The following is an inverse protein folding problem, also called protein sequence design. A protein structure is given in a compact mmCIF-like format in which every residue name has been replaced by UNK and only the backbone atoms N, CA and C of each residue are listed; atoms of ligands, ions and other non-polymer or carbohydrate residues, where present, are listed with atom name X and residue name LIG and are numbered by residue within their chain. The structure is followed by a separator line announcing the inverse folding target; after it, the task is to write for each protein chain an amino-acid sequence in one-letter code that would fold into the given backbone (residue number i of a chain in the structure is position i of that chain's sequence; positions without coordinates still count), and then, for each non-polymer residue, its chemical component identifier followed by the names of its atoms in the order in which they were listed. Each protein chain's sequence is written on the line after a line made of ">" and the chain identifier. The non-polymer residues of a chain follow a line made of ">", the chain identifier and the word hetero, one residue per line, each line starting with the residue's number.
data_IF_545125763938
#
_entry.id   IF_545125763938
#
_cell.length_a   1.000
_cell.length_b   1.000
_cell.length_c   1.000
_cell.angle_alpha   90.00
_cell.angle_beta   90.00
_cell.angle_gamma   90.00
#
_symmetry.space_group_name_H-M   'P 1'
#
loop_
_entity.id
_entity.type
_entity.pdbx_description
1 polymer ?
#
# COMPACT_ATOMS: atom_id res chain seq x y z
N UNK A 1 13.28 -9.68 -0.39
CA UNK A 1 11.88 -10.31 -0.93
C UNK A 1 12.53 -11.50 0.10
N UNK A 2 11.24 -11.59 1.52
CA UNK A 2 10.90 -12.73 2.54
C UNK A 2 9.84 -12.59 2.65
N UNK A 3 9.28 -13.64 2.71
CA UNK A 3 8.04 -14.23 2.21
C UNK A 3 8.30 -15.23 3.01
N UNK A 4 6.99 -15.61 3.84
CA UNK A 4 6.87 -16.70 5.22
C UNK A 4 5.84 -16.92 5.06
N UNK A 5 5.05 -18.17 5.51
CA UNK A 5 3.52 -18.74 5.84
C UNK A 5 4.04 -18.99 7.24
N UNK A 6 4.70 -20.07 7.50
CA UNK A 6 5.18 -20.51 8.97
C UNK A 6 6.48 -19.26 9.26
N UNK A 7 6.48 -18.85 10.46
CA UNK A 7 7.45 -17.86 11.36
C UNK A 7 7.68 -18.83 12.71
N UNK A 8 8.82 -19.57 13.03
CA UNK A 8 8.78 -19.51 14.30
C UNK A 8 9.31 -18.56 15.20
N UNK A 9 8.17 -18.16 16.06
CA UNK A 9 8.65 -16.95 17.60
C UNK A 9 9.02 -17.65 18.95
N UNK A 10 10.15 -17.05 19.44
CA UNK A 10 9.88 -17.95 20.51
C UNK A 10 9.24 -17.41 21.48
N UNK A 11 8.55 -17.66 22.56
CA UNK A 11 7.37 -16.95 23.58
C UNK A 11 7.46 -15.73 24.15
N UNK A 12 9.20 -15.60 24.32
CA UNK A 12 9.45 -14.83 25.08
C UNK A 12 10.09 -13.59 24.78
N UNK A 13 10.29 -13.51 23.50
CA UNK A 13 10.49 -12.60 22.35
C UNK A 13 9.34 -11.76 21.41
N UNK A 14 8.73 -11.07 21.54
CA UNK A 14 7.70 -10.21 20.61
C UNK A 14 8.46 -9.62 19.43
N UNK A 15 8.28 -10.19 18.65
CA UNK A 15 8.84 -10.12 17.21
C UNK A 15 7.53 -8.68 16.99
N UNK A 16 7.85 -7.26 16.67
CA UNK A 16 8.21 -5.63 16.41
C UNK A 16 7.10 -5.58 15.31
N UNK A 17 7.85 -6.01 13.89
CA UNK A 17 6.98 -6.47 12.68
C UNK A 17 5.30 -7.08 12.84
N UNK A 18 5.64 -8.52 13.52
CA UNK A 18 4.34 -8.79 13.85
C UNK A 18 3.20 -8.17 14.70
N UNK A 19 3.62 -7.47 15.54
CA UNK A 19 3.14 -6.42 16.51
C UNK A 19 2.36 -4.84 15.82
N UNK A 20 3.05 -4.54 14.92
CA UNK A 20 2.33 -3.49 13.81
C UNK A 20 0.96 -4.00 13.03
N UNK A 21 1.02 -5.24 13.06
CA UNK A 21 -0.09 -5.69 12.14
C UNK A 21 -1.14 -6.72 12.92
N UNK A 22 -1.22 -6.49 14.21
CA UNK A 22 -2.16 -7.25 15.43
C UNK A 22 -1.63 -8.62 15.41
N UNK A 23 -0.61 -9.16 15.45
CA UNK A 23 -0.08 -10.63 15.20
C UNK A 23 -0.88 -11.03 17.08
N UNK A 24 -1.24 -12.34 17.07
CA UNK A 24 -1.38 -12.57 18.20
C UNK A 24 -0.12 -12.57 19.59
N UNK A 25 -0.42 -12.46 21.10
CA UNK A 25 0.52 -11.91 21.97
C UNK A 25 0.85 -13.53 21.97
N UNK A 26 2.18 -14.11 21.88
CA UNK A 26 3.12 -15.17 22.62
C UNK A 26 2.77 -15.28 23.63
N UNK A 27 2.81 -14.57 24.81
CA UNK A 27 2.47 -15.23 26.65
C UNK A 27 1.25 -15.05 26.99
N UNK A 28 0.10 -14.67 25.87
CA UNK A 28 -0.96 -14.57 26.53
C UNK A 28 -1.73 -15.29 25.68
N UNK A 29 -2.85 -16.24 26.16
CA UNK A 29 -4.19 -16.14 25.19
C UNK A 29 -4.94 -15.42 24.29
N UNK A 30 -5.07 -15.21 23.04
CA UNK A 30 -5.61 -14.37 22.30
C UNK A 30 -6.85 -14.96 21.46
N UNK A 31 -8.17 -14.77 22.45
CA UNK A 31 -9.21 -15.36 22.02
C UNK A 31 -10.03 -14.52 20.50
N UNK A 32 -9.42 -13.22 20.49
CA UNK A 32 -10.15 -12.63 19.73
C UNK A 32 -9.49 -11.75 18.96
N UNK A 33 -9.28 -11.56 17.77
CA UNK A 33 -8.53 -10.72 16.69
C UNK A 33 -9.22 -8.96 17.13
N UNK A 34 -8.15 -8.59 17.32
CA UNK A 34 -8.15 -7.06 17.57
C UNK A 34 -8.34 -6.52 15.64
N UNK A 35 -9.30 -5.61 15.78
CA UNK A 35 -9.27 -4.90 14.79
C UNK A 35 -9.06 -3.37 14.88
N UNK A 36 -8.11 -3.35 14.51
CA UNK A 36 -6.93 -2.12 14.27
C UNK A 36 -7.54 -1.11 13.28
N UNK A 37 -8.27 0.27 13.71
CA UNK A 37 -7.94 1.40 12.64
C UNK A 37 -6.90 1.93 12.23
N UNK A 38 -5.59 1.49 13.13
CA UNK A 38 -4.36 2.69 13.09
C UNK A 38 -3.70 2.99 11.96
N UNK A 39 -3.13 4.18 12.17
CA UNK A 39 -2.33 5.06 11.92
C UNK A 39 -1.29 4.19 11.71
N UNK A 40 -0.47 3.43 12.64
CA UNK A 40 0.90 3.15 12.36
C UNK A 40 1.12 1.95 11.11
N UNK A 41 -0.18 1.05 10.75
CA UNK A 41 0.16 0.52 9.42
C UNK A 41 0.48 1.13 8.42
N UNK A 42 -0.46 2.34 7.90
CA UNK A 42 -0.44 2.94 6.81
C UNK A 42 0.71 3.77 7.10
N UNK A 43 0.95 4.40 7.85
CA UNK A 43 2.59 5.17 8.49
C UNK A 43 3.39 4.07 7.38
N UNK A 44 3.84 3.05 8.49
CA UNK A 44 4.83 2.13 7.85
C UNK A 44 4.84 2.08 6.18
N UNK A 45 3.65 1.88 5.61
CA UNK A 45 4.22 1.50 4.12
C UNK A 45 4.28 2.66 3.47
N UNK A 46 3.76 3.56 4.18
CA UNK A 46 4.19 5.43 3.49
C UNK A 46 5.48 5.68 3.52
N UNK A 47 6.43 5.23 4.79
CA UNK A 47 7.71 5.30 5.17
C UNK A 47 8.46 3.98 4.05
N UNK A 48 7.98 3.46 3.72
CA UNK A 48 8.72 1.99 3.57
C UNK A 48 8.94 1.98 1.77
N UNK A 49 10.29 2.14 1.59
CA UNK A 49 10.85 1.57 0.34
C UNK A 49 10.28 0.86 -0.65
N UNK A 50 9.66 -0.44 -0.22
CA UNK A 50 8.83 -1.22 -1.40
C UNK A 50 7.78 -0.93 -1.31
N UNK A 51 7.45 0.26 -0.85
CA UNK A 51 6.10 0.81 -1.62
C UNK A 51 6.63 1.84 -2.05
N UNK A 52 7.47 2.43 -2.69
CA UNK A 52 7.97 3.42 -3.44
C UNK A 52 8.58 2.50 -4.59
N UNK A 53 9.46 1.67 -4.56
CA UNK A 53 9.54 0.47 -5.25
C UNK A 53 8.31 0.04 -6.35
N UNK A 54 7.26 -0.38 -6.07
CA UNK A 54 6.20 -0.77 -6.38
C UNK A 54 5.00 0.64 -7.22
N UNK A 55 5.24 1.78 -6.59
CA UNK A 55 4.37 2.67 -7.08
C UNK A 55 5.01 2.94 -8.39
N UNK A 56 6.64 2.80 -8.75
CA UNK A 56 7.04 3.79 -9.41
C UNK A 56 7.36 2.21 -10.70
N UNK A 57 7.39 0.77 -10.62
CA UNK A 57 7.10 0.09 -11.35
C UNK A 57 6.07 0.43 -11.53
N UNK A 58 4.73 0.17 -11.05
CA UNK A 58 3.28 0.67 -11.56
C UNK A 58 2.99 1.84 -12.47
N UNK A 59 4.16 2.81 -12.25
CA UNK A 59 4.08 3.86 -13.57
C UNK A 59 4.68 4.13 -14.57
N UNK A 60 5.62 3.02 -14.71
CA UNK A 60 6.38 3.02 -15.82
C UNK A 60 5.63 2.03 -16.63
N UNK A 61 4.84 0.99 -15.55
CA UNK A 61 4.11 0.10 -16.70
C UNK A 61 2.70 0.30 -16.95
N UNK A 62 1.83 1.53 -16.82
CA UNK A 62 0.62 1.95 -17.18
C UNK A 62 1.26 3.23 -18.01
N UNK A 63 2.20 4.26 -18.10
CA UNK A 63 3.04 5.37 -18.69
C UNK A 63 3.30 4.47 -20.16
N UNK A 64 4.22 3.53 -19.48
CA UNK A 64 4.14 2.60 -20.99
C UNK A 64 2.85 2.28 -22.21
N UNK A 65 1.87 2.37 -21.46
CA UNK A 65 0.71 1.93 -22.17
C UNK A 65 -0.06 2.52 -22.86
N UNK A 66 -0.39 3.70 -22.34
CA UNK A 66 -1.05 4.94 -23.34
C UNK A 66 -0.29 6.22 -22.65
N UNK A 67 -0.78 7.38 -23.28
CA UNK A 67 0.04 8.47 -23.53
C UNK A 67 -0.89 9.15 -23.17
N UNK A 68 -2.31 9.13 -23.15
CA UNK A 68 -3.63 9.92 -22.76
C UNK A 68 -3.79 9.75 -21.12
N UNK A 69 -3.20 10.96 -20.47
CA UNK A 69 -3.49 10.96 -19.16
C UNK A 69 -5.04 10.83 -18.30
N UNK A 70 -6.21 10.68 -18.94
CA UNK A 70 -7.24 10.30 -18.41
C UNK A 70 -7.45 8.94 -18.45
N UNK A 71 -6.97 8.31 -19.47
CA UNK A 71 -6.82 6.80 -19.32
C UNK A 71 -5.56 6.32 -18.42
N UNK A 72 -4.66 7.07 -18.37
CA UNK A 72 -3.71 6.64 -17.32
C UNK A 72 -4.15 6.99 -15.56
N UNK A 73 -4.71 7.84 -15.64
CA UNK A 73 -5.99 8.03 -14.27
C UNK A 73 -7.08 6.56 -13.68
N UNK A 74 -7.60 6.33 -14.89
CA UNK A 74 -8.38 5.15 -15.22
C UNK A 74 -7.86 4.00 -14.57
N UNK A 75 -6.74 3.77 -15.52
CA UNK A 75 -6.25 2.12 -15.03
C UNK A 75 -5.69 2.50 -13.79
N UNK A 76 -4.78 3.33 -13.01
CA UNK A 76 -4.13 3.59 -11.76
C UNK A 76 -5.27 3.46 -10.48
N UNK A 77 -6.40 3.78 -11.00
CA UNK A 77 -7.61 3.73 -9.78
C UNK A 77 -7.97 2.25 -10.01
N UNK A 78 -8.09 2.03 -11.18
CA UNK A 78 -8.59 -0.13 -11.04
C UNK A 78 -7.28 -0.87 -11.05
N UNK A 79 -6.26 -0.45 -10.97
CA UNK A 79 -5.19 -1.27 -10.51
C UNK A 79 -4.98 -1.57 -8.76
N UNK A 80 -5.38 -0.22 -8.44
CA UNK A 80 -4.87 -0.18 -6.81
C UNK A 80 -6.42 0.13 -6.17
N UNK A 81 -7.28 0.44 -6.56
CA UNK A 81 -8.65 0.18 -5.52
C UNK A 81 -9.50 -0.21 -6.35
N UNK A 82 -9.14 -0.96 -7.56
CA UNK A 82 -10.66 -1.84 -7.91
C UNK A 82 -11.58 -1.50 -8.58
N UNK A 83 -12.11 0.02 -8.92
CA UNK A 83 -12.87 0.91 -9.30
C UNK A 83 -12.21 1.86 -10.55
N UNK A 84 -13.09 2.28 -11.09
CA UNK A 84 -13.39 3.88 -11.40
C UNK A 84 -12.96 5.00 -10.76
N UNK A 85 -12.16 6.19 -10.60
CA UNK A 85 -11.86 7.35 -10.32
C UNK A 85 -13.27 7.82 -10.09
N UNK A 86 -13.91 8.56 -9.26
CA UNK A 86 -15.40 9.60 -9.25
C UNK A 86 -14.80 10.96 -9.71
N UNK A 87 -15.87 11.74 -10.01
CA UNK A 87 -15.72 12.78 -10.83
C UNK A 87 -14.33 13.72 -10.01
N UNK A 88 -14.36 13.91 -8.88
CA UNK A 88 -13.77 14.81 -7.95
C UNK A 88 -12.08 14.33 -8.37
N UNK A 89 -12.15 13.14 -7.91
CA UNK A 89 -11.09 12.66 -7.86
C UNK A 89 -10.43 12.33 -9.10
N UNK A 90 -10.67 12.38 -10.11
CA UNK A 90 -10.15 12.23 -11.76
C UNK A 90 -9.75 14.23 -12.00
N UNK A 91 -10.71 14.92 -11.13
CA UNK A 91 -9.92 16.27 -11.48
C UNK A 91 -8.59 16.44 -10.77
N UNK A 92 -8.63 16.32 -9.41
CA UNK A 92 -7.67 16.52 -9.10
C UNK A 92 -6.16 15.51 -9.51
N UNK A 93 -6.44 14.32 -9.96
CA UNK A 93 -5.18 13.17 -10.54
C UNK A 93 -4.70 14.15 -11.67
N UNK A 94 -5.77 14.76 -12.90
CA UNK A 94 -5.41 15.22 -14.06
C UNK A 94 -4.62 16.73 -13.28
N UNK A 95 -5.02 17.18 -12.59
CA UNK A 95 -3.92 18.51 -12.09
C UNK A 95 -3.01 17.92 -11.55
N UNK A 96 -2.99 17.29 -10.81
CA UNK A 96 -1.01 16.99 -10.22
C UNK A 96 -0.43 16.18 -11.42
N UNK A 97 -0.95 15.58 -12.62
CA UNK A 97 -0.61 14.77 -13.69
C UNK A 97 -0.04 15.72 -14.53
N UNK A 98 -0.50 17.67 -14.79
CA UNK A 98 -0.24 18.43 -15.37
C UNK A 98 0.48 19.60 -14.62
N UNK A 99 0.50 19.30 -13.16
CA UNK A 99 1.76 20.07 -12.70
C UNK A 99 3.29 19.21 -12.65
N UNK A 100 2.52 17.99 -12.79
CA UNK A 100 3.92 17.04 -12.54
C UNK A 100 4.70 17.27 -14.12
N UNK A 101 5.02 18.14 -14.59
CA UNK A 101 5.67 17.86 -16.04
C UNK A 101 6.77 17.60 -15.22
N UNK A 102 8.05 16.69 -16.43
CA UNK A 102 9.27 15.47 -15.50
C UNK A 102 9.99 16.36 -15.13
N UNK A 103 10.28 16.43 -14.06
CA UNK A 103 12.43 17.27 -14.13
C UNK A 103 12.93 16.07 -14.07
#
# INVERSE_FOLDING_TARGET
>A
TRRSIYVQSPRYQREYFASLFDAADNEQPTPQRNVSTVAPQALFFLNHSWLQHLSGQLVTKIFGQTSDAGQQVEQLYEAILGRLPVEAERLIAQQWLGESSPR
#
